data_IF_469941264780
#
_entry.id   IF_469941264780
#
_cell.length_a   1.000
_cell.length_b   1.000
_cell.length_c   1.000
_cell.angle_alpha   90.00
_cell.angle_beta   90.00
_cell.angle_gamma   90.00
#
_symmetry.space_group_name_H-M   'P 1'
#
loop_
_entity.id
_entity.type
_entity.pdbx_description
1 polymer ?
#
# COMPACT_ATOMS: atom_id res chain seq x y z
N UNK A 1 34.26 63.48 10.07
CA UNK A 1 35.15 62.36 9.16
C UNK A 1 35.02 62.11 7.68
N UNK A 2 34.75 62.77 6.57
CA UNK A 2 34.31 62.47 5.18
C UNK A 2 35.11 61.55 4.87
N UNK A 3 34.18 60.19 4.56
CA UNK A 3 34.61 59.39 3.56
C UNK A 3 34.81 59.07 2.57
N UNK A 4 35.83 59.17 1.46
CA UNK A 4 36.03 59.58 0.30
C UNK A 4 34.95 58.91 -0.73
N UNK A 5 34.89 59.43 -1.95
CA UNK A 5 33.22 58.89 -2.52
C UNK A 5 34.01 57.69 -3.73
N UNK A 6 34.99 57.49 -3.87
CA UNK A 6 35.84 56.18 -4.03
C UNK A 6 35.30 54.78 -3.25
N UNK A 7 34.72 55.00 -1.87
CA UNK A 7 34.67 53.83 -1.36
C UNK A 7 32.94 53.65 -1.67
N UNK A 8 31.80 54.15 -2.13
CA UNK A 8 30.99 53.62 -2.95
C UNK A 8 30.95 52.91 -4.30
N UNK A 9 31.93 53.38 -5.05
CA UNK A 9 32.58 52.72 -6.54
C UNK A 9 32.88 51.16 -6.06
N UNK A 10 33.68 51.65 -5.30
CA UNK A 10 34.53 50.14 -4.98
C UNK A 10 33.40 48.81 -4.19
N UNK A 11 32.13 49.19 -3.79
CA UNK A 11 31.01 48.48 -3.80
C UNK A 11 29.96 48.24 -4.46
N UNK A 12 30.02 49.31 -5.79
CA UNK A 12 29.14 48.88 -6.77
C UNK A 12 30.14 48.03 -7.64
N UNK A 13 31.39 48.03 -7.50
CA UNK A 13 31.58 47.25 -8.75
C UNK A 13 31.71 45.46 -7.92
N UNK A 14 31.55 45.48 -6.70
CA UNK A 14 31.82 44.29 -6.24
C UNK A 14 30.23 43.90 -5.70
N UNK A 15 29.30 44.38 -5.84
CA UNK A 15 28.07 43.94 -6.03
C UNK A 15 27.67 43.54 -7.61
N UNK A 16 28.27 44.25 -8.51
CA UNK A 16 27.98 44.06 -10.09
C UNK A 16 29.18 42.86 -10.43
N UNK A 17 29.69 41.75 -9.89
CA UNK A 17 30.50 40.49 -10.09
C UNK A 17 30.06 39.74 -9.11
N UNK A 18 28.62 39.81 -8.57
CA UNK A 18 28.32 38.42 -7.92
C UNK A 18 27.01 38.38 -8.67
N UNK A 19 26.30 38.77 -9.97
CA UNK A 19 25.49 38.98 -10.42
C UNK A 19 25.86 37.43 -11.66
N UNK A 20 27.14 37.71 -12.35
CA UNK A 20 27.84 36.77 -12.91
C UNK A 20 28.06 35.54 -12.68
N UNK A 21 27.57 35.07 -11.23
CA UNK A 21 28.27 33.51 -11.08
C UNK A 21 26.20 32.84 -11.19
N UNK A 22 25.69 32.80 -12.26
CA UNK A 22 24.50 32.39 -12.26
C UNK A 22 25.22 31.09 -13.49
N UNK A 23 25.70 30.12 -12.58
CA UNK A 23 26.30 29.10 -13.01
C UNK A 23 24.91 28.35 -13.73
N UNK A 24 24.58 28.41 -14.75
CA UNK A 24 23.64 27.08 -15.92
C UNK A 24 22.76 26.30 -14.93
N UNK A 25 21.51 27.20 -14.24
CA UNK A 25 20.17 26.52 -14.07
C UNK A 25 20.60 25.22 -15.02
N UNK A 26 20.64 23.71 -14.74
CA UNK A 26 20.56 22.90 -15.66
C UNK A 26 18.74 23.17 -16.12
N UNK A 27 18.21 23.04 -17.49
CA UNK A 27 17.25 23.00 -17.78
C UNK A 27 17.12 21.77 -17.17
N UNK A 28 16.29 21.20 -16.62
CA UNK A 28 15.22 20.12 -16.63
C UNK A 28 14.83 19.45 -17.66
N UNK A 29 16.15 19.00 -19.05
CA UNK A 29 16.31 18.60 -20.38
C UNK A 29 15.40 17.16 -19.28
N UNK A 30 14.17 17.07 -19.65
CA UNK A 30 13.04 15.52 -19.71
C UNK A 30 14.03 14.46 -19.42
N UNK A 31 14.30 14.20 -18.48
CA UNK A 31 15.13 12.45 -17.54
C UNK A 31 14.22 11.74 -18.48
N UNK A 32 14.11 11.39 -19.56
CA UNK A 32 12.74 10.21 -19.91
C UNK A 32 12.90 9.20 -18.85
N UNK A 33 11.48 9.50 -17.96
CA UNK A 33 11.24 8.44 -16.63
C UNK A 33 11.40 7.15 -17.57
N UNK A 34 12.37 6.61 -16.71
CA UNK A 34 12.37 5.13 -16.89
C UNK A 34 11.09 4.45 -16.72
N UNK A 35 10.67 3.60 -18.30
CA UNK A 35 9.27 3.02 -17.81
C UNK A 35 9.26 2.19 -16.79
N UNK A 36 8.15 2.61 -15.62
CA UNK A 36 7.88 1.79 -14.03
C UNK A 36 8.36 0.59 -14.52
N UNK A 37 8.49 -0.26 -14.03
CA UNK A 37 8.46 -2.09 -14.31
C UNK A 37 8.59 -2.94 -12.81
N UNK A 38 7.42 -3.28 -12.76
CA UNK A 38 6.82 -3.65 -11.41
C UNK A 38 7.82 -4.69 -11.07
N UNK A 39 8.41 -5.64 -12.20
CA UNK A 39 9.80 -6.44 -11.69
C UNK A 39 10.76 -5.45 -11.24
N UNK A 40 11.64 -5.01 -11.15
CA UNK A 40 12.46 -4.41 -11.03
C UNK A 40 12.34 -3.61 -9.12
N UNK A 41 10.62 -3.23 -9.23
CA UNK A 41 10.46 -2.96 -8.17
C UNK A 41 10.00 -3.96 -6.59
N UNK A 42 9.54 -5.02 -7.23
CA UNK A 42 9.96 -6.44 -6.83
C UNK A 42 10.65 -6.90 -6.16
N UNK A 43 11.78 -6.64 -6.93
CA UNK A 43 13.18 -7.42 -6.86
C UNK A 43 13.57 -6.46 -5.56
N UNK A 44 13.18 -5.05 -5.75
CA UNK A 44 13.58 -4.41 -4.56
C UNK A 44 12.84 -4.83 -3.07
N UNK A 45 11.45 -5.08 -3.18
CA UNK A 45 11.09 -5.38 -2.09
C UNK A 45 11.83 -6.53 -1.54
N UNK A 46 11.87 -8.07 -2.51
CA UNK A 46 12.25 -9.10 -1.87
C UNK A 46 13.55 -8.95 -1.58
N UNK A 47 14.52 -7.92 -2.01
CA UNK A 47 16.03 -7.36 -1.63
C UNK A 47 15.77 -7.16 0.15
N UNK A 48 14.88 -5.80 0.26
CA UNK A 48 14.83 -5.51 1.59
C UNK A 48 13.89 -6.32 2.86
N UNK A 49 13.40 -7.32 2.23
CA UNK A 49 12.65 -8.07 2.88
C UNK A 49 14.00 -9.61 3.48
N UNK A 50 14.63 -9.68 2.72
CA UNK A 50 15.93 -10.78 2.93
C UNK A 50 16.85 -10.06 3.92
N UNK A 51 17.12 -8.77 4.10
CA UNK A 51 17.72 -7.40 4.51
C UNK A 51 17.15 -7.51 5.83
N UNK A 52 15.52 -7.47 6.63
CA UNK A 52 14.92 -7.45 7.32
C UNK A 52 14.59 -5.82 7.83
N UNK A 53 14.33 -5.42 6.53
CA UNK A 53 14.22 -4.20 6.44
C UNK A 53 12.55 -3.81 6.43
N UNK A 54 11.70 -3.75 6.75
CA UNK A 54 10.07 -3.90 6.81
C UNK A 54 9.35 -2.74 6.36
N UNK A 55 10.16 -1.51 6.65
CA UNK A 55 9.54 -0.04 6.47
C UNK A 55 10.20 -0.12 4.86
N UNK A 56 11.46 -0.04 4.63
CA UNK A 56 11.58 0.25 3.34
C UNK A 56 10.99 -0.48 2.56
N UNK A 57 10.77 -2.23 2.72
CA UNK A 57 9.63 -2.60 1.91
C UNK A 57 8.57 -2.01 1.73
N UNK A 58 7.85 -1.51 2.62
CA UNK A 58 6.68 -1.12 2.48
C UNK A 58 6.38 0.23 2.08
N UNK A 59 7.24 1.05 2.32
CA UNK A 59 7.33 1.83 1.19
C UNK A 59 7.57 1.97 -0.40
N UNK A 60 8.22 0.62 -0.57
CA UNK A 60 8.61 0.50 -1.72
C UNK A 60 7.18 0.05 -2.56
N UNK A 61 6.45 -0.92 -1.32
CA UNK A 61 4.98 -1.41 -1.87
C UNK A 61 3.97 -0.83 -2.26
N UNK A 62 4.02 0.89 -1.57
CA UNK A 62 3.03 1.49 -1.53
C UNK A 62 3.34 2.69 -2.59
N UNK A 63 4.67 2.12 -2.94
CA UNK A 63 4.79 2.99 -4.84
C UNK A 63 4.66 2.02 -5.87
N UNK A 64 4.37 0.92 -5.61
CA UNK A 64 3.79 -0.47 -6.38
C UNK A 64 2.46 -0.16 -6.33
N UNK A 65 1.80 -0.02 -5.33
CA UNK A 65 0.51 0.07 -5.36
C UNK A 65 -0.35 1.48 -5.84
N UNK A 66 -0.04 2.39 -5.60
CA UNK A 66 0.08 3.53 -6.36
C UNK A 66 0.31 3.65 -7.43
N UNK A 67 1.55 2.91 -8.48
CA UNK A 67 1.54 2.88 -9.85
C UNK A 67 0.76 2.45 -10.65
N UNK A 68 -0.01 1.44 -9.59
CA UNK A 68 -0.80 -0.50 -10.00
C UNK A 68 -2.14 0.63 -10.51
N UNK A 69 -2.89 1.41 -9.36
CA UNK A 69 -3.89 2.45 -9.20
C UNK A 69 -3.71 3.39 -10.82
N UNK A 70 -2.35 3.80 -10.93
CA UNK A 70 -2.38 4.60 -12.11
C UNK A 70 -2.96 4.08 -13.41
N UNK A 71 -2.34 3.13 -13.39
CA UNK A 71 -2.14 1.90 -14.93
C UNK A 71 -3.63 0.73 -14.60
N UNK A 72 -4.46 0.88 -14.05
CA UNK A 72 -4.93 0.16 -13.88
C UNK A 72 -5.02 -1.76 -13.80
N UNK A 73 -3.47 -1.70 -13.02
CA UNK A 73 -3.12 -2.88 -13.00
C UNK A 73 -3.86 -3.39 -11.37
N UNK A 74 -4.71 -4.50 -11.84
CA UNK A 74 -5.51 -5.24 -10.59
C UNK A 74 -4.88 -6.17 -9.64
N UNK A 75 -3.84 -6.69 -10.62
CA UNK A 75 -3.05 -8.06 -10.44
C UNK A 75 -2.42 -7.40 -9.38
N UNK A 76 -1.43 -6.57 -9.81
CA UNK A 76 -0.38 -6.03 -8.93
C UNK A 76 -0.87 -5.21 -7.60
N UNK A 77 -2.06 -4.53 -8.03
CA UNK A 77 -2.57 -3.34 -6.80
C UNK A 77 -3.27 -4.59 -5.59
N UNK A 78 -3.60 -5.36 -6.33
CA UNK A 78 -4.03 -6.65 -4.62
C UNK A 78 -2.49 -7.08 -4.21
N UNK A 79 -1.65 -7.73 -4.82
CA UNK A 79 -0.51 -8.00 -4.52
C UNK A 79 -0.09 -7.46 -3.86
N UNK A 80 0.08 -5.54 -3.93
CA UNK A 80 0.75 -4.93 -3.55
C UNK A 80 -0.23 -4.93 -2.15
N UNK A 81 -1.12 -4.64 -1.89
CA UNK A 81 -2.24 -4.50 -0.63
C UNK A 81 -1.82 -6.08 0.36
N UNK A 82 -2.00 -7.09 0.15
CA UNK A 82 -1.60 -7.88 0.53
C UNK A 82 -0.32 -7.79 1.21
N UNK A 83 1.15 -7.73 0.43
CA UNK A 83 2.50 -7.36 1.03
C UNK A 83 1.98 -6.22 2.16
N UNK A 84 1.66 -4.90 1.73
CA UNK A 84 1.22 -3.67 2.62
C UNK A 84 0.53 -4.29 4.16
N UNK A 85 -0.25 -5.15 3.70
CA UNK A 85 -0.49 -6.01 5.65
C UNK A 85 0.48 -6.83 6.04
N UNK A 86 0.89 -7.61 5.52
CA UNK A 86 2.44 -7.93 5.80
C UNK A 86 3.22 -7.13 7.05
N UNK A 87 3.67 -6.20 5.96
CA UNK A 87 4.57 -5.18 6.67
C UNK A 87 3.87 -4.05 7.65
N UNK A 88 2.97 -3.70 7.43
CA UNK A 88 2.26 -2.97 8.33
C UNK A 88 1.78 -3.83 10.03
N UNK A 89 1.35 -5.19 9.83
CA UNK A 89 1.58 -6.12 10.59
C UNK A 89 2.61 -6.19 11.51
N UNK A 90 3.89 -5.78 10.74
CA UNK A 90 5.03 -6.60 11.66
C UNK A 90 5.92 -5.18 12.24
N UNK A 91 5.55 -3.99 11.70
CA UNK A 91 5.83 -2.68 12.19
C UNK A 91 4.58 -2.14 13.27
N UNK A 92 3.32 -2.21 13.11
CA UNK A 92 2.46 -1.75 13.96
C UNK A 92 1.80 -2.33 15.03
N UNK A 93 2.51 -3.74 14.69
CA UNK A 93 1.77 -4.97 15.87
C UNK A 93 0.43 -4.97 15.31
N UNK A 94 -0.17 -4.81 14.37
CA UNK A 94 -1.77 -4.92 14.12
C UNK A 94 -1.81 -6.45 13.71
N UNK A 95 -3.35 -6.42 14.88
CA UNK A 95 -3.91 -7.59 14.40
C UNK A 95 -4.32 -8.05 13.64
N UNK A 96 -4.88 -9.61 13.55
CA UNK A 96 -5.24 -9.59 11.62
C UNK A 96 -6.84 -9.24 11.82
N UNK A 97 -7.58 -9.10 12.84
CA UNK A 97 -8.61 -8.54 12.32
C UNK A 97 -8.48 -7.29 11.76
N UNK A 98 -7.84 -6.65 12.17
CA UNK A 98 -7.41 -4.79 11.32
C UNK A 98 -6.95 -4.94 10.68
N UNK A 99 -6.10 -6.15 10.10
CA UNK A 99 -5.42 -6.38 8.38
C UNK A 99 -7.11 -6.89 7.46
N UNK A 100 -7.74 -7.83 7.93
CA UNK A 100 -8.58 -8.01 7.44
C UNK A 100 -10.12 -6.72 6.92
N UNK A 101 -10.20 -6.00 7.99
CA UNK A 101 -10.94 -4.92 7.77
C UNK A 101 -10.58 -3.45 7.04
N UNK A 102 -9.31 -3.65 6.55
CA UNK A 102 -8.55 -3.14 5.39
C UNK A 102 -8.38 -3.35 4.10
N UNK A 103 -8.22 -4.92 4.47
CA UNK A 103 -8.56 -5.41 2.49
C UNK A 103 -10.17 -5.44 2.47
N UNK A 104 -11.00 -5.56 3.56
CA UNK A 104 -12.29 -5.48 2.87
C UNK A 104 -12.58 -4.42 2.58
N UNK A 105 -12.37 -2.98 3.07
CA UNK A 105 -12.47 -1.50 2.69
C UNK A 105 -11.92 -1.19 1.25
N UNK A 106 -11.18 -2.35 0.64
CA UNK A 106 -10.43 -1.95 -0.73
C UNK A 106 -11.34 -2.84 -1.90
N UNK A 107 -12.30 -3.91 -1.19
CA UNK A 107 -12.58 -4.66 -2.64
C UNK A 107 -13.87 -3.59 -3.25
N UNK A 108 -14.17 -2.73 -2.85
CA UNK A 108 -15.19 -2.01 -3.43
C UNK A 108 -14.63 -0.79 -4.88
N UNK A 109 -12.80 -1.03 -4.69
CA UNK A 109 -12.32 -0.09 -5.88
C UNK A 109 -11.61 -1.39 -6.52
N UNK A 110 -11.95 -2.38 -6.47
CA UNK A 110 -11.54 -3.10 -7.62
C UNK A 110 -12.33 -3.92 -8.51
N UNK A 111 -12.50 -3.80 -9.67
CA UNK A 111 -13.31 -4.59 -10.99
C UNK A 111 -12.91 -6.08 -11.01
N UNK A 112 -13.35 -6.69 -12.04
CA UNK A 112 -13.49 -8.24 -11.94
C UNK A 112 -12.50 -8.44 -13.21
N UNK A 113 -10.94 -9.10 -12.74
CA UNK A 113 -11.31 -10.21 -11.73
C UNK A 113 -10.76 -10.22 -10.46
N UNK A 114 -9.98 -8.65 -10.41
CA UNK A 114 -9.40 -8.21 -9.03
C UNK A 114 -10.35 -8.70 -7.79
N UNK A 115 -11.74 -8.08 -7.90
CA UNK A 115 -12.60 -8.56 -6.18
C UNK A 115 -12.75 -9.83 -6.27
N UNK A 116 -12.98 -10.91 -7.34
CA UNK A 116 -12.88 -12.50 -6.57
C UNK A 116 -11.96 -12.93 -6.26
N UNK A 117 -10.19 -12.13 -7.10
CA UNK A 117 -9.30 -12.46 -6.28
C UNK A 117 -8.88 -12.31 -4.57
N UNK A 118 -9.38 -11.08 -4.49
CA UNK A 118 -9.02 -10.54 -2.88
C UNK A 118 -10.49 -11.04 -2.15
N UNK A 119 -11.23 -11.42 -2.80
CA UNK A 119 -12.67 -12.58 -2.10
C UNK A 119 -12.20 -13.70 -1.80
N UNK A 120 -11.51 -14.37 -2.61
CA UNK A 120 -10.81 -15.60 -2.19
C UNK A 120 -9.66 -15.48 -1.23
N UNK A 121 -8.85 -14.92 -1.38
CA UNK A 121 -7.98 -14.29 0.03
C UNK A 121 -8.84 -14.29 1.53
N UNK A 122 -9.47 -12.92 1.24
CA UNK A 122 -10.59 -12.70 2.63
C UNK A 122 -11.23 -13.88 3.05
N UNK A 123 -11.31 -14.73 2.04
CA UNK A 123 -12.07 -15.74 2.48
C UNK A 123 -11.00 -17.30 2.98
N UNK A 124 -9.68 -16.86 2.99
CA UNK A 124 -9.14 -17.88 3.81
C UNK A 124 -8.47 -17.08 5.12
N UNK A 125 -8.38 -15.91 4.88
CA UNK A 125 -7.73 -14.64 6.02
C UNK A 125 -9.36 -14.74 7.41
N UNK A 126 -10.66 -15.18 6.63
CA UNK A 126 -11.56 -15.34 7.72
C UNK A 126 -11.11 -16.76 8.38
N UNK A 127 -11.09 -17.65 7.75
CA UNK A 127 -10.93 -19.01 8.16
C UNK A 127 -9.51 -19.42 8.90
N UNK A 128 -8.37 -18.14 8.80
CA UNK A 128 -7.36 -18.46 9.55
C UNK A 128 -7.78 -17.84 10.95
N UNK A 129 -8.19 -16.73 10.70
CA UNK A 129 -9.16 -16.31 11.99
C UNK A 129 -9.61 -16.89 13.08
N UNK A 130 -10.30 -17.58 12.31
CA UNK A 130 -11.64 -18.86 13.50
C UNK A 130 -10.59 -19.96 13.81
N UNK A 131 -9.50 -20.55 13.23
CA UNK A 131 -8.50 -21.20 13.30
C UNK A 131 -7.60 -20.82 14.79
N UNK A 132 -7.15 -19.49 14.77
CA UNK A 132 -6.59 -19.04 15.21
C UNK A 132 -7.25 -18.83 16.45
N UNK A 133 -8.18 -18.18 16.84
CA UNK A 133 -9.35 -18.08 18.12
C UNK A 133 -10.43 -18.95 18.24
N UNK A 134 -10.24 -20.04 18.07
CA UNK A 134 -11.02 -21.39 17.81
C UNK A 134 -11.58 -21.35 19.45
N UNK A 135 -10.59 -21.20 20.69
CA UNK A 135 -10.91 -21.77 21.62
C UNK A 135 -11.42 -20.36 21.97
N UNK A 136 -11.63 -19.47 21.92
CA UNK A 136 -12.11 -18.36 22.86
C UNK A 136 -13.66 -17.98 21.59
N UNK A 137 -13.62 -18.46 20.46
CA UNK A 137 -14.63 -18.51 20.02
C UNK A 137 -16.09 -19.66 20.29
N UNK A 138 -15.27 -20.37 21.03
CA UNK A 138 -16.58 -21.51 21.50
C UNK A 138 -17.85 -20.98 22.66
N UNK A 139 -17.18 -20.40 23.48
CA UNK A 139 -17.26 -19.68 24.58
C UNK A 139 -18.70 -18.39 24.44
N UNK A 140 -18.47 -17.62 23.07
CA UNK A 140 -19.21 -16.52 22.93
C UNK A 140 -20.57 -16.74 22.45
N UNK A 141 -21.37 -16.10 23.54
CA UNK A 141 -22.84 -16.13 22.99
C UNK A 141 -23.27 -15.24 21.52
N UNK A 142 -24.44 -15.14 21.29
CA UNK A 142 -24.79 -14.75 20.08
C UNK A 142 -25.29 -13.41 20.34
N UNK A 143 -23.97 -12.80 20.38
CA UNK A 143 -24.46 -11.00 20.40
C UNK A 143 -25.74 -10.19 19.44
N UNK A 144 -26.19 -9.72 20.49
CA UNK A 144 -27.42 -9.29 20.16
C UNK A 144 -26.92 -7.74 19.42
N UNK A 145 -27.12 -7.76 17.95
CA UNK A 145 -26.91 -6.63 17.38
C UNK A 145 -25.54 -6.30 16.74
N UNK A 146 -25.13 -6.51 15.34
CA UNK A 146 -24.91 -5.04 14.81
C UNK A 146 -23.69 -4.73 14.48
N UNK A 147 -22.33 -5.05 15.58
CA UNK A 147 -21.21 -5.11 15.47
C UNK A 147 -20.40 -5.50 14.38
N UNK A 148 -19.45 -4.62 13.32
CA UNK A 148 -18.79 -4.88 12.26
C UNK A 148 -17.38 -4.98 12.69
N UNK A 149 -17.08 -5.24 14.35
CA UNK A 149 -15.73 -5.63 15.12
C UNK A 149 -16.02 -7.29 14.83
N UNK A 150 -14.96 -7.99 14.45
CA UNK A 150 -14.26 -8.79 14.21
C UNK A 150 -14.21 -9.36 15.54
N UNK A 151 -13.79 -8.79 16.43
CA UNK A 151 -13.85 -9.70 17.87
C UNK A 151 -14.56 -9.75 18.58
N UNK A 152 -16.11 -8.94 18.16
CA UNK A 152 -17.03 -9.59 18.85
C UNK A 152 -18.66 -10.30 17.95
N UNK A 153 -17.63 -10.60 16.89
CA UNK A 153 -18.81 -11.74 16.34
C UNK A 153 -18.29 -13.16 16.94
N UNK A 154 -19.65 -14.45 16.78
CA UNK A 154 -19.73 -15.19 17.19
C UNK A 154 -18.93 -16.50 15.89
N UNK A 155 -18.55 -17.64 16.52
CA UNK A 155 -18.40 -18.51 15.39
C UNK A 155 -18.84 -18.53 13.95
N UNK A 156 -20.35 -18.62 14.23
CA UNK A 156 -21.81 -18.83 12.88
C UNK A 156 -21.66 -17.60 11.99
N UNK A 157 -21.30 -16.46 13.21
CA UNK A 157 -20.87 -14.85 11.89
C UNK A 157 -20.16 -15.19 11.20
N UNK A 158 -18.78 -15.57 11.60
CA UNK A 158 -17.30 -15.43 11.09
C UNK A 158 -17.82 -16.61 9.89
N UNK A 159 -17.99 -17.71 10.11
CA UNK A 159 -18.32 -18.78 9.19
C UNK A 159 -18.64 -18.38 8.05
N UNK A 160 -19.78 -17.99 8.27
CA UNK A 160 -20.91 -17.21 7.19
C UNK A 160 -19.96 -15.72 6.71
N UNK A 161 -19.39 -15.58 6.96
CA UNK A 161 -18.54 -13.89 6.58
C UNK A 161 -17.59 -15.28 4.86
N UNK A 162 -16.62 -15.91 5.77
CA UNK A 162 -16.03 -16.69 5.15
C UNK A 162 -16.36 -17.02 3.88
N UNK A 163 -17.83 -18.20 3.98
CA UNK A 163 -18.18 -18.99 3.27
C UNK A 163 -18.89 -17.59 1.72
N UNK A 164 -19.48 -16.51 2.13
CA UNK A 164 -19.41 -15.73 1.24
C UNK A 164 -18.30 -14.96 0.69
N UNK A 165 -17.25 -14.85 1.08
CA UNK A 165 -16.20 -14.27 0.28
C UNK A 165 -15.68 -15.46 -0.70
N UNK A 166 -15.76 -16.85 -0.04
CA UNK A 166 -15.61 -17.66 -1.09
C UNK A 166 -16.79 -17.92 -2.07
N UNK A 167 -17.84 -17.54 -1.90
CA UNK A 167 -18.90 -17.46 -2.99
C UNK A 167 -18.83 -16.56 -3.41
N UNK A 168 -18.25 -15.38 -3.34
CA UNK A 168 -18.06 -14.08 -3.86
C UNK A 168 -17.03 -14.71 -5.34
N UNK A 169 -16.20 -15.25 -4.61
CA UNK A 169 -14.59 -15.43 -5.55
C UNK A 169 -14.85 -16.33 -6.45
N UNK A 170 -16.27 -17.31 -6.72
CA UNK A 170 -16.72 -18.14 -8.09
C UNK A 170 -17.79 -17.49 -8.56
N UNK A 171 -18.49 -16.47 -8.24
CA UNK A 171 -19.72 -15.62 -8.40
C UNK A 171 -19.55 -15.94 -10.36
N UNK A 172 -18.75 -15.76 -10.63
CA UNK A 172 -18.38 -15.08 -12.28
C UNK A 172 -17.54 -16.36 -12.92
N UNK A 173 -17.04 -17.34 -12.81
CA UNK A 173 -16.59 -18.24 -13.01
C UNK A 173 -16.41 -17.73 -15.02
N UNK A 174 -16.81 -17.43 -15.61
CA UNK A 174 -16.31 -16.77 -17.06
C UNK A 174 -15.65 -16.02 -17.26
N UNK A 175 -15.30 -14.84 -16.30
CA UNK A 175 -14.35 -13.67 -15.78
C UNK A 175 -13.02 -13.99 -15.04
N UNK A 176 -13.35 -15.37 -14.64
CA UNK A 176 -12.05 -15.85 -14.22
C UNK A 176 -10.66 -16.33 -15.17
N UNK A 177 -10.86 -16.03 -16.61
CA UNK A 177 -10.03 -16.22 -17.40
C UNK A 177 -8.74 -15.62 -17.40
N UNK A 178 -7.71 -16.14 -17.04
CA UNK A 178 -6.17 -15.52 -17.74
C UNK A 178 -5.85 -15.53 -18.87
N UNK A 179 -5.75 -14.48 -19.98
CA UNK A 179 -5.41 -14.54 -21.21
C UNK A 179 -4.13 -14.49 -21.24
#
# INVERSE_FOLDING_TARGET
>A
MNYPKYFYLIWITILSLYIISCKSLPTLTDRKSEPFEYKDYWSKVDSLEQLRLPESALSVVSEIKAQARVRGDQIEKIKALIYEGKYRSEIEDLELAEIINSLESEIQDLESPGSEILHSYLGELYDFYIRQNSWSLQDRKETLEGNRDLAFMTLAELTALADRHFKSSIDHPERLKVD
#
